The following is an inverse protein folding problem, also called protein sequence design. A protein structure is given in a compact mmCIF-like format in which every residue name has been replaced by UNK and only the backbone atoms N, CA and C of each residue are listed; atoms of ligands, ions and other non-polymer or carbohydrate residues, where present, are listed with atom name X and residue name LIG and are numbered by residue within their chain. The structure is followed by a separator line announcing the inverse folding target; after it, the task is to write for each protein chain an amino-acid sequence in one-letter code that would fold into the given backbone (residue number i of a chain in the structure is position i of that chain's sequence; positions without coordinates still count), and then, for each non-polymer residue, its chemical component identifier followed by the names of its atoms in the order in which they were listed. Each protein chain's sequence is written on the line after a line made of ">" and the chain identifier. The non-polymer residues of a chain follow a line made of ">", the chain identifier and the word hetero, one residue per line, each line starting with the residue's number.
data_IF_251072165447
#
_entry.id   IF_251072165447
#
_cell.length_a   1.000
_cell.length_b   1.000
_cell.length_c   1.000
_cell.angle_alpha   90.00
_cell.angle_beta   90.00
_cell.angle_gamma   90.00
#
_symmetry.space_group_name_H-M   'P 1'
#
loop_
_entity.id
_entity.type
_entity.pdbx_description
1 polymer ?
#
# COMPACT_ATOMS: atom_id res chain seq x y z
N UNK A 1 -4.97 11.44 -9.59
CA UNK A 1 -5.25 10.82 -8.17
C UNK A 1 -6.05 11.33 -7.14
N UNK A 2 -6.18 12.62 -6.73
CA UNK A 2 -6.98 13.30 -5.56
C UNK A 2 -8.63 12.57 -5.89
N UNK A 3 -9.41 12.55 -7.06
CA UNK A 3 -10.66 12.47 -7.33
C UNK A 3 -10.93 10.87 -6.88
N UNK A 4 -9.86 9.52 -7.23
CA UNK A 4 -9.90 8.38 -6.74
C UNK A 4 -10.02 8.46 -5.21
N UNK A 5 -9.28 8.89 -4.56
CA UNK A 5 -9.31 8.80 -3.12
C UNK A 5 -10.29 9.09 -2.27
N UNK A 6 -11.11 9.69 -2.88
CA UNK A 6 -12.37 10.53 -2.44
C UNK A 6 -13.56 8.97 -2.16
N UNK A 7 -13.16 8.11 -3.13
CA UNK A 7 -13.67 6.77 -3.21
C UNK A 7 -14.02 5.95 -2.15
N UNK A 8 -12.33 6.34 -1.16
CA UNK A 8 -12.25 5.64 0.27
C UNK A 8 -12.10 6.58 1.50
N UNK A 9 -11.97 7.75 1.30
CA UNK A 9 -11.96 8.31 1.89
C UNK A 9 -13.43 8.87 2.99
N UNK A 10 -13.83 7.81 3.80
CA UNK A 10 -14.92 8.95 4.75
C UNK A 10 -15.57 10.01 5.02
N UNK A 11 -16.33 10.93 4.97
CA UNK A 11 -17.07 12.26 5.17
C UNK A 11 -16.30 12.66 6.23
N UNK A 12 -15.70 12.08 7.39
CA UNK A 12 -14.84 12.62 8.27
C UNK A 12 -13.97 11.58 9.12
N UNK A 13 -12.98 11.57 8.52
CA UNK A 13 -12.21 10.37 9.33
C UNK A 13 -10.50 10.53 8.60
N UNK A 14 -9.92 10.04 9.65
CA UNK A 14 -8.14 10.00 9.41
C UNK A 14 -8.16 8.88 8.55
N UNK A 15 -8.44 7.47 8.09
CA UNK A 15 -8.34 6.54 7.78
C UNK A 15 -8.95 6.28 6.35
N UNK A 16 -8.29 5.47 5.53
CA UNK A 16 -8.60 4.87 4.16
C UNK A 16 -9.03 3.38 4.25
N UNK A 17 -10.06 3.30 3.97
CA UNK A 17 -10.80 1.58 3.75
C UNK A 17 -10.58 0.72 2.57
N UNK A 18 -10.22 -0.01 2.33
CA UNK A 18 -10.91 -1.10 1.42
C UNK A 18 -11.51 -1.61 1.89
N UNK A 19 -12.70 -2.31 1.00
CA UNK A 19 -13.75 -2.79 1.36
C UNK A 19 -13.58 -4.56 0.32
N UNK A 20 -13.57 -5.69 1.12
CA UNK A 20 -13.27 -6.66 0.25
C UNK A 20 -11.70 -7.07 -0.43
N UNK A 21 -11.30 -8.27 -0.80
CA UNK A 21 -10.32 -8.30 -1.74
C UNK A 21 -10.33 -8.54 -3.05
N UNK A 22 -9.40 -7.67 -4.18
CA UNK A 22 -9.89 -7.86 -5.49
C UNK A 22 -8.25 -8.27 -6.10
N UNK A 23 -7.77 -9.50 -6.30
CA UNK A 23 -6.57 -9.80 -6.54
C UNK A 23 -5.92 -8.69 -7.77
N UNK A 24 -7.04 -8.37 -8.83
CA UNK A 24 -6.88 -7.11 -9.92
C UNK A 24 -6.03 -5.84 -9.18
N UNK A 25 -6.74 -5.60 -8.06
CA UNK A 25 -6.02 -4.35 -7.69
C UNK A 25 -5.56 -4.42 -6.04
N UNK A 26 -4.35 -5.38 -6.14
CA UNK A 26 -3.58 -6.04 -4.99
C UNK A 26 -2.24 -5.09 -5.22
N UNK A 27 -1.62 -5.11 -6.39
CA UNK A 27 -0.32 -3.74 -6.55
C UNK A 27 -0.44 -2.73 -6.32
N UNK A 28 -1.97 -2.04 -7.06
CA UNK A 28 -2.39 -1.20 -6.89
C UNK A 28 -2.64 -0.45 -5.26
N UNK A 29 -3.07 -1.56 -4.47
CA UNK A 29 -3.38 -1.34 -2.74
C UNK A 29 -2.11 -1.32 -2.08
N UNK A 30 -1.48 -2.27 -2.48
CA UNK A 30 0.28 -2.67 -1.83
C UNK A 30 0.80 -1.06 -1.80
N UNK A 31 0.62 -0.44 -2.72
CA UNK A 31 1.33 1.45 -3.30
C UNK A 31 0.80 2.06 -2.22
N UNK A 32 -0.86 2.49 -2.04
CA UNK A 32 -1.52 2.87 -1.22
C UNK A 32 -1.48 2.84 0.04
N UNK A 33 -1.50 1.31 0.79
CA UNK A 33 -1.43 1.45 2.15
C UNK A 33 0.04 1.55 2.26
N UNK A 34 1.19 1.69 1.79
CA UNK A 34 2.77 1.64 1.98
C UNK A 34 2.57 2.28 3.69
N UNK A 35 3.35 1.97 4.31
CA UNK A 35 3.79 2.53 5.68
C UNK A 35 5.52 2.69 5.75
N UNK A 36 5.65 4.07 6.05
CA UNK A 36 7.17 4.38 6.06
C UNK A 36 7.25 6.07 6.54
N UNK A 37 8.43 6.48 7.21
CA UNK A 37 8.93 7.15 8.38
C UNK A 37 10.10 8.18 7.53
N UNK A 38 10.57 7.70 6.09
CA UNK A 38 11.67 8.44 5.50
C UNK A 38 12.48 7.67 5.62
N UNK A 39 13.23 6.92 6.44
CA UNK A 39 14.17 6.17 6.71
C UNK A 39 13.61 4.30 6.29
N UNK A 40 12.73 4.06 6.53
CA UNK A 40 12.33 2.69 5.82
C UNK A 40 10.77 3.29 5.23
N UNK A 41 10.56 2.19 4.35
CA UNK A 41 9.19 1.52 3.73
C UNK A 41 8.92 0.36 3.94
N UNK A 42 7.50 -0.10 3.81
CA UNK A 42 7.32 -1.04 3.61
C UNK A 42 6.13 -1.40 2.78
N UNK A 43 5.78 -1.74 1.83
CA UNK A 43 4.55 -2.17 0.84
C UNK A 43 3.37 -2.44 1.42
N UNK A 44 2.68 -2.50 1.39
CA UNK A 44 0.95 -2.61 2.09
C UNK A 44 0.45 -4.03 1.83
N UNK A 45 1.32 -5.21 1.99
CA UNK A 45 1.36 -6.43 1.42
C UNK A 45 0.33 -7.39 2.71
N UNK A 46 -0.72 -8.10 2.11
CA UNK A 46 -0.58 -9.14 2.94
C UNK A 46 0.36 -9.66 3.43
N UNK A 47 0.12 -10.49 4.77
CA UNK A 47 1.18 -11.54 5.43
C UNK A 47 1.48 -12.27 4.51
N UNK A 48 0.04 -12.94 4.37
CA UNK A 48 0.03 -14.54 3.24
C UNK A 48 0.80 -14.30 2.26
N UNK A 49 1.33 -13.20 1.77
CA UNK A 49 1.87 -12.99 0.73
C UNK A 49 0.98 -13.81 -0.56
N UNK A 50 -0.11 -13.44 -1.10
CA UNK A 50 -1.22 -14.06 -1.95
C UNK A 50 -0.06 -13.86 -3.52
N UNK A 51 -0.38 -14.96 -4.24
CA UNK A 51 -0.25 -15.07 -5.64
C UNK A 51 -0.16 -12.96 -6.68
N UNK A 52 0.67 -13.20 -7.36
CA UNK A 52 1.02 -11.71 -8.04
C UNK A 52 0.98 -10.96 -6.97
N UNK A 53 1.41 -10.56 -5.67
CA UNK A 53 1.94 -9.71 -4.62
C UNK A 53 3.13 -9.45 -4.53
N UNK A 54 3.61 -8.19 -4.35
CA UNK A 54 5.01 -7.43 -4.94
C UNK A 54 5.48 -6.97 -3.00
N UNK A 55 6.10 -7.94 -2.69
CA UNK A 55 6.83 -8.24 -1.24
C UNK A 55 7.47 -6.81 -1.16
N UNK A 56 7.79 -5.99 -0.59
CA UNK A 56 9.05 -5.30 -0.67
C UNK A 56 9.19 -3.92 0.51
N UNK A 57 10.32 -3.93 1.14
CA UNK A 57 10.73 -3.64 2.00
C UNK A 57 12.06 -2.73 2.10
N UNK A 58 12.21 -1.42 2.14
CA UNK A 58 13.09 -0.39 1.47
C UNK A 58 14.07 0.18 2.75
N UNK A 59 15.47 0.30 3.26
CA UNK A 59 15.88 1.46 3.90
C UNK A 59 16.52 2.12 3.16
N UNK A 60 16.19 3.60 3.16
CA UNK A 60 17.26 4.41 2.34
C UNK A 60 18.85 4.22 2.94
N UNK A 61 19.14 4.57 1.66
CA UNK A 61 20.74 4.68 1.93
C UNK A 61 20.86 2.63 1.44
N UNK A 62 19.83 1.66 1.13
CA UNK A 62 20.63 0.80 1.13
C UNK A 62 20.37 0.63 -0.19
N UNK A 63 21.44 0.16 -0.75
CA UNK A 63 20.99 0.30 -2.67
C UNK A 63 22.26 -0.86 -2.71
N UNK A 64 22.18 -2.30 -4.19
CA UNK A 64 22.64 -2.94 -4.28
C UNK A 64 23.46 -2.11 -5.73
N UNK A 65 24.18 -3.20 -6.47
CA UNK A 65 25.32 -2.65 -7.57
C UNK A 65 24.71 -3.01 -9.29
#
# INVERSE_FOLDING_TARGET
>A
MSDFLKRYLPERGWFIKEEGFDRRKQSFYETIFTLGNGYMGSRGVLEEVPYDAYPGTYIAGLYDK
#
